data_IF_965843968151
#
_entry.id   IF_965843968151
#
_cell.length_a   1.000
_cell.length_b   1.000
_cell.length_c   1.000
_cell.angle_alpha   90.00
_cell.angle_beta   90.00
_cell.angle_gamma   90.00
#
_symmetry.space_group_name_H-M   'P 1'
#
loop_
_entity.id
_entity.type
_entity.pdbx_description
1 polymer ?
#
# COMPACT_ATOMS: atom_id res chain seq x y z
N UNK A 1 -11.36 20.18 1.43
CA UNK A 1 -11.09 18.47 2.00
C UNK A 1 -12.29 17.67 2.10
N UNK A 2 -12.78 16.46 1.41
CA UNK A 2 -14.02 16.02 2.18
C UNK A 2 -14.08 16.51 3.82
N UNK A 3 -14.71 16.78 4.28
CA UNK A 3 -15.10 17.17 5.71
C UNK A 3 -14.99 15.88 6.86
N UNK A 4 -13.48 15.61 7.11
CA UNK A 4 -13.87 14.69 8.54
C UNK A 4 -12.16 13.55 8.35
N UNK A 5 -12.04 14.06 7.16
CA UNK A 5 -10.71 13.13 7.30
C UNK A 5 -9.86 12.94 8.23
N UNK A 6 -9.31 11.75 9.15
CA UNK A 6 -8.09 11.96 9.82
C UNK A 6 -6.96 12.88 10.08
N UNK A 7 -6.61 13.65 10.47
CA UNK A 7 -4.94 13.91 10.14
C UNK A 7 -3.88 13.15 10.11
N UNK A 8 -3.58 13.00 9.02
CA UNK A 8 -2.20 11.98 9.40
C UNK A 8 -0.93 13.31 8.93
N UNK A 9 0.47 12.74 9.08
CA UNK A 9 1.44 13.44 8.61
C UNK A 9 1.51 14.24 7.12
N UNK A 10 1.28 13.69 6.08
CA UNK A 10 1.07 13.88 4.91
C UNK A 10 -0.06 15.09 4.50
N UNK A 11 -0.87 15.32 5.74
CA UNK A 11 -1.83 16.38 5.35
C UNK A 11 -1.41 17.60 5.54
N UNK A 12 -0.09 17.74 6.15
CA UNK A 12 0.90 19.29 6.03
C UNK A 12 1.13 19.77 4.42
N UNK A 13 1.24 18.23 3.53
CA UNK A 13 1.64 18.60 2.37
C UNK A 13 0.81 18.41 1.23
N UNK A 14 -0.22 18.27 1.37
CA UNK A 14 -1.63 18.23 0.36
C UNK A 14 -1.96 19.25 -0.42
N UNK A 15 -1.94 21.15 0.17
CA UNK A 15 -1.41 22.02 -0.53
C UNK A 15 -0.80 22.47 -1.54
N UNK A 16 0.73 22.19 -1.27
CA UNK A 16 1.64 21.97 -2.10
C UNK A 16 1.74 20.82 -3.32
N UNK A 17 1.19 19.82 -3.22
CA UNK A 17 1.05 18.64 -4.14
C UNK A 17 -0.03 18.89 -4.85
N UNK A 18 -1.29 19.72 -4.58
CA UNK A 18 -2.14 20.33 -4.94
C UNK A 18 -1.94 20.69 -6.04
N UNK A 19 -0.97 22.25 -5.28
CA UNK A 19 -0.30 23.18 -6.74
C UNK A 19 0.37 22.58 -7.55
N UNK A 20 1.34 21.80 -7.30
CA UNK A 20 2.45 21.20 -8.58
C UNK A 20 1.73 20.66 -9.37
N UNK A 21 0.42 19.27 -9.26
CA UNK A 21 -0.13 18.69 -10.13
C UNK A 21 -1.33 19.69 -10.46
N UNK A 22 -1.37 20.94 -10.30
CA UNK A 22 -2.49 22.04 -11.18
C UNK A 22 -1.69 22.85 -12.13
N UNK A 23 -0.05 22.93 -11.56
CA UNK A 23 0.78 23.67 -12.09
C UNK A 23 1.85 23.26 -13.28
N UNK A 24 2.07 22.10 -12.95
CA UNK A 24 3.26 20.93 -13.75
C UNK A 24 2.45 19.93 -14.64
N UNK A 25 1.45 19.18 -13.54
CA UNK A 25 0.79 18.50 -14.14
C UNK A 25 1.94 17.17 -13.33
N UNK A 26 2.61 17.19 -13.14
CA UNK A 26 3.64 16.09 -12.38
C UNK A 26 4.30 16.21 -11.04
N UNK A 27 4.30 15.80 -10.20
CA UNK A 27 5.21 16.16 -8.92
C UNK A 27 5.69 14.14 -8.09
N UNK A 28 6.34 14.72 -7.21
CA UNK A 28 6.90 13.26 -6.76
C UNK A 28 6.43 13.40 -4.97
N UNK A 29 6.29 12.38 -4.27
CA UNK A 29 5.95 12.77 -3.13
C UNK A 29 6.54 12.06 -2.25
N UNK A 30 7.59 12.08 -1.32
CA UNK A 30 8.41 11.03 -0.20
C UNK A 30 7.05 11.03 1.33
N UNK A 31 7.54 10.56 1.74
CA UNK A 31 6.40 10.51 3.00
C UNK A 31 7.04 8.86 3.62
N UNK A 32 7.21 9.00 5.05
CA UNK A 32 7.62 7.61 5.79
C UNK A 32 6.24 6.42 5.61
N UNK A 33 6.53 5.35 5.93
CA UNK A 33 5.41 4.57 5.95
C UNK A 33 4.53 4.68 7.32
N UNK A 34 3.07 5.06 6.87
CA UNK A 34 2.39 4.92 8.01
C UNK A 34 2.03 7.02 7.96
N UNK A 35 2.42 7.41 6.90
CA UNK A 35 2.10 9.22 6.89
C UNK A 35 0.68 8.87 5.97
N UNK A 36 -0.19 8.13 5.57
CA UNK A 36 -1.51 8.65 4.90
C UNK A 36 -0.98 8.82 3.99
N UNK A 37 -0.14 8.66 2.78
CA UNK A 37 0.02 9.07 1.46
C UNK A 37 -0.96 7.88 0.38
N UNK A 38 -1.02 6.90 0.67
CA UNK A 38 -1.91 5.28 0.04
C UNK A 38 -3.26 5.94 0.03
N UNK A 39 -3.52 6.42 1.43
CA UNK A 39 -5.17 6.66 1.41
C UNK A 39 -5.68 8.16 1.37
N UNK A 40 -4.73 9.22 2.27
CA UNK A 40 -5.49 10.26 2.48
C UNK A 40 -5.26 11.51 0.79
N UNK A 41 -4.14 10.99 0.42
CA UNK A 41 -3.69 12.09 -0.83
C UNK A 41 -4.93 11.53 -2.02
N UNK A 42 -5.36 10.49 -2.49
CA UNK A 42 -5.82 10.59 -3.32
C UNK A 42 -7.44 10.79 -3.03
N UNK A 43 -7.97 10.46 -1.64
CA UNK A 43 -8.95 10.82 -1.22
C UNK A 43 -8.99 12.80 -1.32
N UNK A 44 -7.88 13.67 -1.00
CA UNK A 44 -7.85 15.04 -1.19
C UNK A 44 -7.97 15.12 -2.56
N UNK A 45 -7.15 14.80 -3.21
CA UNK A 45 -7.60 15.06 -5.04
C UNK A 45 -8.49 14.57 -5.85
N UNK A 46 -9.60 13.70 -5.38
CA UNK A 46 -11.11 13.57 -5.45
C UNK A 46 -11.73 15.10 -5.97
N UNK A 47 -11.66 16.16 -5.13
CA UNK A 47 -12.23 17.21 -5.29
C UNK A 47 -11.40 18.89 -6.03
N UNK A 48 -9.94 18.02 -6.76
CA UNK A 48 -9.28 18.82 -7.49
C UNK A 48 -10.17 19.13 -8.75
N UNK A 49 -9.81 20.75 -9.36
CA UNK A 49 -10.67 21.47 -10.20
C UNK A 49 -10.39 20.61 -11.21
N UNK A 50 -8.99 20.41 -11.93
CA UNK A 50 -8.45 19.62 -13.05
C UNK A 50 -8.68 18.58 -13.20
N UNK A 51 -9.85 17.35 -12.45
CA UNK A 51 -9.78 16.18 -12.45
C UNK A 51 -11.41 16.40 -13.18
N UNK A 52 -11.97 17.15 -13.05
CA UNK A 52 -13.64 17.34 -13.81
C UNK A 52 -14.54 15.93 -13.42
N UNK A 53 -14.75 15.27 -14.57
CA UNK A 53 -15.03 13.90 -14.48
C UNK A 53 -14.42 12.26 -14.30
N UNK A 54 -12.85 12.87 -14.95
CA UNK A 54 -11.62 11.70 -14.81
C UNK A 54 -11.29 11.18 -13.54
N UNK A 55 -11.04 10.10 -13.87
CA UNK A 55 -10.80 8.94 -12.99
C UNK A 55 -9.43 9.31 -11.95
N UNK A 56 -9.06 8.63 -11.19
CA UNK A 56 -7.74 8.48 -10.31
C UNK A 56 -7.33 7.19 -10.30
N UNK A 57 -6.13 6.55 -11.27
CA UNK A 57 -5.82 5.02 -11.01
C UNK A 57 -4.73 5.30 -10.08
N UNK A 58 -5.02 4.74 -8.98
CA UNK A 58 -3.91 4.55 -7.97
C UNK A 58 -3.29 3.03 -8.05
N UNK A 59 -1.92 2.97 -8.38
CA UNK A 59 -1.36 1.68 -8.68
C UNK A 59 -0.50 1.03 -7.25
N UNK A 60 -0.88 0.24 -6.90
CA UNK A 60 -0.07 -0.37 -5.66
C UNK A 60 0.03 -1.90 -6.60
N UNK A 61 1.58 -2.27 -5.75
CA UNK A 61 2.83 -3.35 -6.18
C UNK A 61 1.79 -4.84 -5.84
N UNK A 62 1.35 -4.52 -4.23
CA UNK A 62 0.30 -6.14 -4.02
C UNK A 62 -0.80 -6.18 -4.08
N UNK A 63 -1.25 -7.05 -4.27
CA UNK A 63 -3.10 -7.22 -4.47
C UNK A 63 -3.82 -7.31 -3.01
N UNK A 64 -3.01 -7.73 -1.79
CA UNK A 64 -3.50 -7.66 -0.53
C UNK A 64 -3.80 -6.00 0.03
N UNK A 65 -2.74 -5.02 -0.06
CA UNK A 65 -2.26 -3.59 -0.01
C UNK A 65 -3.47 -3.12 -0.69
N UNK A 66 -3.57 -3.38 -1.89
CA UNK A 66 -4.77 -2.76 -3.22
C UNK A 66 -5.99 -2.74 -2.51
N UNK A 67 -6.28 -3.75 -1.66
CA UNK A 67 -7.82 -4.31 -1.96
C UNK A 67 -7.75 -3.59 -0.62
N UNK A 68 -6.70 -3.34 0.41
CA UNK A 68 -6.69 -3.03 1.89
C UNK A 68 -7.02 -1.43 1.68
N UNK A 69 -6.08 -0.92 0.80
CA UNK A 69 -6.13 0.62 0.42
C UNK A 69 -8.01 0.97 0.15
N UNK A 70 -8.47 0.39 -0.94
CA UNK A 70 -9.59 0.57 -1.18
C UNK A 70 -10.33 0.27 -0.39
N UNK A 71 -10.60 -0.75 0.71
CA UNK A 71 -11.59 -0.21 1.45
C UNK A 71 -11.33 0.17 2.59
N UNK A 72 -10.26 0.49 2.97
CA UNK A 72 -9.70 1.60 3.64
C UNK A 72 -10.42 3.12 3.63
N UNK A 73 -10.08 3.57 2.22
CA UNK A 73 -10.46 4.50 1.49
C UNK A 73 -12.07 4.98 1.25
N UNK A 74 -12.53 3.83 1.32
CA UNK A 74 -14.19 3.78 0.67
C UNK A 74 -14.65 3.89 2.83
N UNK A 75 -14.38 3.09 3.46
CA UNK A 75 -14.51 3.13 5.07
C UNK A 75 -14.11 4.91 5.56
N UNK A 76 -13.46 5.55 4.99
CA UNK A 76 -13.04 7.33 5.61
C UNK A 76 -13.97 7.86 4.54
N UNK A 77 -15.08 7.44 3.66
CA UNK A 77 -16.02 8.18 3.04
C UNK A 77 -17.57 7.53 3.38
N UNK A 78 -17.39 6.62 4.27
CA UNK A 78 -18.54 6.25 4.80
C UNK A 78 -19.20 5.28 4.02
N UNK A 79 -18.14 4.48 2.53
CA UNK A 79 -18.90 3.69 1.88
C UNK A 79 -18.30 2.22 1.78
N UNK A 80 -19.12 1.49 0.52
CA UNK A 80 -18.01 0.19 0.99
C UNK A 80 -17.41 0.11 -0.66
N UNK A 81 -16.55 -0.37 -0.93
CA UNK A 81 -15.40 -0.39 -1.97
C UNK A 81 -16.45 -0.93 -3.21
N UNK A 82 -15.87 -0.31 -4.14
CA UNK A 82 -17.28 -0.51 -5.46
C UNK A 82 -17.88 1.00 -5.39
N UNK A 83 -18.32 1.55 -4.70
CA UNK A 83 -18.91 2.99 -4.76
C UNK A 83 -17.65 3.87 -5.42
N UNK A 84 -17.63 4.92 -4.98
CA UNK A 84 -16.81 5.95 -4.95
C UNK A 84 -15.07 5.26 -5.35
N UNK A 85 -15.17 4.95 -4.25
CA UNK A 85 -13.62 3.90 -4.48
C UNK A 85 -13.77 2.60 -4.64
N UNK A 86 -13.07 2.10 -5.96
CA UNK A 86 -13.01 0.65 -6.24
C UNK A 86 -11.29 0.44 -6.23
N UNK A 87 -11.50 -1.17 -6.81
CA UNK A 87 -10.16 -1.75 -7.26
C UNK A 87 -10.02 -2.94 -8.09
N UNK A 88 -9.26 -2.84 -9.07
CA UNK A 88 -9.17 -4.14 -10.12
C UNK A 88 -7.97 -4.65 -10.07
N UNK A 89 -8.02 -5.77 -9.90
CA UNK A 89 -6.88 -7.11 -9.54
C UNK A 89 -7.27 -8.08 -10.82
N UNK A 90 -6.19 -9.34 -10.71
CA UNK A 90 -5.90 -10.08 -11.51
C UNK A 90 -7.80 -11.31 -10.73
N UNK A 91 -8.12 -11.43 -11.56
CA UNK A 91 -9.71 -12.02 -11.23
C UNK A 91 -10.25 -11.56 -10.06
N UNK A 92 -10.23 -10.76 -9.55
CA UNK A 92 -10.89 -9.60 -8.74
C UNK A 92 -11.10 -8.35 -8.59
N UNK A 93 -12.12 -8.28 -8.29
CA UNK A 93 -12.45 -6.61 -8.90
C UNK A 93 -14.36 -6.29 -8.03
N UNK A 94 -13.66 -5.00 -7.71
CA UNK A 94 -14.92 -3.90 -7.66
C UNK A 94 -15.31 -2.86 -7.88
N UNK A 95 -16.05 -2.53 -8.68
CA UNK A 95 -16.14 -0.97 -9.54
C UNK A 95 -17.47 -1.36 -10.01
N UNK A 96 -17.57 0.18 -10.23
CA UNK A 96 -19.23 0.68 -10.71
C UNK A 96 -19.15 1.39 -11.75
N UNK A 97 -20.00 1.85 -12.46
CA UNK A 97 -20.00 3.53 -13.09
C UNK A 97 -19.63 4.60 -11.97
N UNK A 98 -19.65 4.71 -10.88
CA UNK A 98 -19.74 5.81 -9.76
C UNK A 98 -18.11 5.68 -9.56
N UNK A 99 -17.46 4.92 -9.41
CA UNK A 99 -16.08 4.82 -9.24
C UNK A 99 -15.21 5.77 -9.48
N UNK A 100 -14.58 6.51 -8.73
CA UNK A 100 -13.85 7.75 -9.28
C UNK A 100 -12.42 7.42 -8.58
N UNK A 101 -12.18 6.68 -7.64
CA UNK A 101 -10.84 6.55 -7.41
C UNK A 101 -10.70 4.64 -7.51
N UNK A 102 -9.32 4.23 -8.44
CA UNK A 102 -9.48 2.83 -9.36
C UNK A 102 -8.00 2.67 -8.34
N UNK A 103 -8.09 1.52 -7.50
CA UNK A 103 -6.95 1.12 -7.10
C UNK A 103 -6.70 -0.21 -7.85
N UNK A 104 -5.64 0.14 -8.67
CA UNK A 104 -4.93 -1.21 -9.70
C UNK A 104 -3.74 -2.18 -8.93
N UNK A 105 -3.71 -3.26 -10.06
CA UNK A 105 -2.08 -3.74 -9.40
C UNK A 105 -1.44 -3.06 -10.82
N UNK A 106 0.02 -3.11 -11.01
CA UNK A 106 0.59 -2.84 -11.44
C UNK A 106 0.38 -3.47 -13.31
N UNK A 107 0.10 -4.82 -12.80
CA UNK A 107 0.32 -5.96 -14.58
C UNK A 107 -1.12 -5.52 -14.76
N UNK A 108 -2.48 -4.29 -14.20
CA UNK A 108 -3.85 -4.10 -14.54
C UNK A 108 -3.18 -3.36 -15.57
N UNK A 109 -2.48 -2.56 -14.67
CA UNK A 109 -2.56 -0.71 -15.30
C UNK A 109 -1.57 -1.34 -16.51
N UNK A 110 -0.69 -1.95 -17.14
CA UNK A 110 0.08 -1.84 -17.82
C UNK A 110 -1.08 -2.80 -19.12
N UNK A 111 -2.08 -3.42 -18.46
CA UNK A 111 -2.77 -3.66 -19.72
C UNK A 111 -3.89 -2.93 -19.90
N UNK A 112 -4.28 -1.67 -18.84
CA UNK A 112 -5.09 -0.56 -19.13
C UNK A 112 -4.84 0.08 -20.15
N UNK A 113 -3.02 0.10 -20.14
CA UNK A 113 -2.81 1.55 -20.86
C UNK A 113 -2.75 0.46 -22.35
N UNK A 114 -2.15 -0.45 -22.72
CA UNK A 114 -2.04 -1.29 -23.70
C UNK A 114 -3.63 -1.61 -24.55
N UNK A 115 -4.45 -1.77 -23.94
CA UNK A 115 -6.11 -1.59 -24.28
C UNK A 115 -6.42 -0.15 -24.84
N UNK A 116 -5.89 0.78 -23.97
CA UNK A 116 -6.79 2.43 -24.04
C UNK A 116 -5.03 3.42 -23.89
N UNK A 117 -4.08 3.68 -24.97
CA UNK A 117 -3.33 4.06 -25.42
C UNK A 117 -3.33 5.72 -24.84
N UNK A 118 -4.48 5.73 -24.58
CA UNK A 118 -5.21 7.61 -24.55
C UNK A 118 -5.41 7.65 -23.04
N UNK A 119 -5.57 6.52 -22.65
CA UNK A 119 -6.10 6.25 -21.04
C UNK A 119 -7.82 7.17 -20.68
N UNK A 120 -8.43 6.93 -21.69
CA UNK A 120 -9.73 7.81 -22.13
C UNK A 120 -10.29 7.88 -20.70
N UNK A 121 -10.89 8.61 -20.13
CA UNK A 121 -11.39 8.81 -19.00
C UNK A 121 -10.34 9.41 -17.34
N UNK A 122 -9.10 8.68 -17.77
CA UNK A 122 -8.45 9.22 -16.24
C UNK A 122 -7.80 10.86 -16.50
N UNK A 123 -7.88 11.00 -15.15
CA UNK A 123 -7.16 12.50 -14.70
C UNK A 123 -6.25 12.48 -14.29
N UNK A 124 -5.79 11.28 -13.27
CA UNK A 124 -4.35 11.05 -12.61
C UNK A 124 -4.32 9.89 -12.47
N UNK A 125 -3.20 9.43 -12.92
CA UNK A 125 -2.24 8.25 -12.41
C UNK A 125 -1.03 8.37 -11.01
N UNK A 126 -1.53 7.64 -10.05
CA UNK A 126 -0.43 7.38 -9.19
C UNK A 126 0.21 6.21 -8.70
N UNK A 127 1.65 6.35 -8.74
CA UNK A 127 2.41 5.33 -9.02
C UNK A 127 2.96 5.11 -7.20
N UNK A 128 2.31 4.09 -6.19
CA UNK A 128 2.53 4.35 -5.13
C UNK A 128 3.37 3.07 -5.01
N UNK A 129 4.50 3.16 -3.43
CA UNK A 129 5.20 2.22 -2.85
C UNK A 129 6.56 2.19 -4.40
N UNK A 130 6.76 3.33 -4.91
CA UNK A 130 7.24 3.15 -6.04
C UNK A 130 9.28 2.91 -6.07
N UNK A 131 9.65 3.20 -4.53
CA UNK A 131 11.23 2.59 -4.24
C UNK A 131 11.12 0.65 -4.16
N UNK A 132 9.70 0.24 -3.89
CA UNK A 132 9.98 -0.80 -4.68
C UNK A 132 10.48 -1.43 -5.55
N UNK A 133 10.95 -0.82 -6.34
CA UNK A 133 11.52 -0.98 -7.92
C UNK A 133 10.96 -2.29 -8.92
N UNK A 134 9.63 -2.17 -9.23
CA UNK A 134 9.36 -3.61 -10.00
C UNK A 134 9.64 -3.19 -11.21
N UNK A 135 9.66 -3.51 -12.29
CA UNK A 135 9.79 -3.66 -14.02
C UNK A 135 8.12 -3.25 -13.97
N UNK A 136 7.64 -3.99 -13.68
CA UNK A 136 6.33 -3.35 -14.26
C UNK A 136 5.64 -1.96 -14.00
N UNK A 137 6.31 -1.35 -12.62
CA UNK A 137 6.42 -0.10 -12.46
C UNK A 137 6.58 0.89 -13.12
N UNK A 138 7.88 1.11 -13.23
CA UNK A 138 8.88 1.59 -13.90
C UNK A 138 8.72 1.60 -15.40
N UNK A 139 8.24 0.75 -16.14
CA UNK A 139 7.65 0.30 -17.14
C UNK A 139 5.97 1.02 -17.59
N UNK A 140 5.12 1.11 -16.60
CA UNK A 140 4.24 1.78 -16.45
C UNK A 140 4.53 3.10 -16.25
N UNK A 141 5.35 3.86 -15.50
CA UNK A 141 5.87 5.22 -15.51
C UNK A 141 6.11 5.92 -16.88
N UNK A 142 7.41 4.78 -17.37
CA UNK A 142 7.69 5.42 -19.03
C UNK A 142 6.53 5.13 -19.78
N UNK A 143 5.39 4.61 -19.89
CA UNK A 143 4.28 4.73 -20.95
C UNK A 143 3.02 5.37 -20.30
N UNK A 144 2.93 5.68 -19.16
CA UNK A 144 2.37 6.87 -18.35
C UNK A 144 2.79 8.53 -19.26
N UNK A 145 4.44 8.61 -18.95
CA UNK A 145 4.86 9.91 -18.99
C UNK A 145 5.25 10.16 -20.93
N UNK A 146 4.98 9.15 -21.57
CA UNK A 146 4.86 9.09 -23.23
C UNK A 146 3.40 9.30 -23.95
N UNK A 147 2.34 8.77 -22.92
CA UNK A 147 1.31 9.18 -23.57
C UNK A 147 1.02 10.89 -22.97
N UNK A 148 1.41 11.16 -21.70
CA UNK A 148 1.21 12.62 -21.41
C UNK A 148 1.88 13.28 -22.17
N UNK A 149 2.93 12.88 -22.64
CA UNK A 149 4.19 14.00 -23.58
C UNK A 149 3.39 13.40 -25.18
N UNK A 150 3.13 12.85 -25.33
CA UNK A 150 2.60 12.75 -27.28
C UNK A 150 0.82 12.97 -26.86
N UNK A 151 -0.11 12.75 -26.34
CA UNK A 151 -1.06 11.98 -26.72
C UNK A 151 -2.16 12.81 -25.18
N UNK A 152 -1.78 13.35 -24.46
CA UNK A 152 -2.98 13.99 -23.02
C UNK A 152 -1.71 14.43 -22.33
N UNK A 153 -1.34 15.79 -22.41
CA UNK A 153 -0.75 16.98 -21.89
C UNK A 153 -1.90 17.34 -20.56
N UNK A 154 -3.03 17.02 -20.60
CA UNK A 154 -3.88 16.81 -19.44
C UNK A 154 -3.54 16.38 -17.93
N UNK A 155 -3.38 15.01 -18.78
CA UNK A 155 -2.85 13.48 -17.26
C UNK A 155 -2.02 14.14 -16.37
N UNK A 156 -2.45 13.96 -15.74
CA UNK A 156 -1.25 14.17 -14.08
C UNK A 156 -0.94 12.68 -14.11
N UNK A 157 0.43 12.84 -13.26
CA UNK A 157 0.98 11.87 -12.75
C UNK A 157 2.01 12.09 -11.77
N UNK A 158 1.83 11.33 -10.61
CA UNK A 158 2.07 11.36 -9.40
C UNK A 158 2.74 9.99 -9.18
N UNK A 159 4.16 10.19 -8.17
CA UNK A 159 4.54 9.17 -7.89
C UNK A 159 4.95 9.34 -6.39
N UNK A 160 4.54 8.40 -5.78
CA UNK A 160 5.03 8.04 -4.31
C UNK A 160 5.88 7.33 -3.49
N UNK A 161 6.37 7.59 -2.69
CA UNK A 161 7.66 6.48 -2.02
C UNK A 161 8.45 7.17 -1.10
N UNK A 162 8.32 5.71 0.02
CA UNK A 162 9.05 5.85 1.07
C UNK A 162 10.24 6.51 1.50
N UNK A 163 10.77 6.54 0.66
CA UNK A 163 12.28 6.62 0.42
C UNK A 163 12.80 8.13 0.00
N UNK A 164 13.76 8.76 0.73
CA UNK A 164 13.86 10.32 0.70
C UNK A 164 14.87 10.57 -0.83
N UNK A 165 15.25 9.45 -1.68
CA UNK A 165 15.94 9.24 -3.06
C UNK A 165 14.95 9.77 -4.18
N UNK A 166 14.41 10.17 -4.12
CA UNK A 166 13.14 10.99 -5.25
C UNK A 166 14.05 11.65 -6.56
N UNK A 167 15.09 12.50 -6.18
CA UNK A 167 15.38 13.07 -7.24
C UNK A 167 15.47 12.29 -8.86
N UNK A 168 15.99 11.54 -8.73
CA UNK A 168 16.16 10.48 -9.87
C UNK A 168 15.01 10.60 -10.87
N UNK A 169 13.71 10.19 -10.12
CA UNK A 169 12.52 9.88 -10.88
C UNK A 169 11.87 11.10 -11.41
N UNK A 170 12.23 12.40 -10.06
CA UNK A 170 11.70 13.63 -10.68
C UNK A 170 12.51 14.32 -11.81
N UNK A 171 13.64 14.29 -12.24
CA UNK A 171 14.21 14.60 -13.30
C UNK A 171 13.65 13.53 -14.52
N UNK A 172 13.09 12.25 -14.43
CA UNK A 172 12.98 11.26 -15.39
C UNK A 172 11.50 12.11 -15.75
N UNK A 173 10.71 12.82 -14.80
CA UNK A 173 9.43 13.48 -15.13
C UNK A 173 9.77 14.80 -15.18
N UNK A 174 10.77 15.01 -15.99
CA UNK A 174 10.62 16.80 -16.12
C UNK A 174 11.15 17.54 -15.34
N UNK A 175 11.92 17.18 -14.37
CA UNK A 175 11.76 17.93 -12.95
C UNK A 175 10.76 18.07 -12.42
N UNK A 176 9.78 17.71 -11.94
CA UNK A 176 9.05 17.37 -10.74
C UNK A 176 9.40 17.98 -9.93
N UNK A 177 8.21 18.68 -9.60
CA UNK A 177 7.92 19.05 -8.04
C UNK A 177 8.47 17.98 -7.00
N UNK A 178 9.45 18.40 -6.46
CA UNK A 178 9.71 17.09 -4.85
C UNK A 178 9.11 17.46 -3.70
N UNK A 179 7.97 16.81 -2.98
CA UNK A 179 7.43 17.26 -1.96
C UNK A 179 7.94 16.36 -0.99
N UNK A 180 7.88 17.31 0.36
CA UNK A 180 8.42 16.33 1.39
C UNK A 180 7.78 16.25 2.32
N UNK A 181 7.13 14.90 3.17
CA UNK A 181 5.94 14.63 4.24
C UNK A 181 7.24 14.36 5.60
N UNK A 182 7.33 14.97 6.70
CA UNK A 182 8.44 14.87 7.30
C UNK A 182 7.67 13.40 8.59
N UNK A 183 6.59 13.06 8.11
CA UNK A 183 5.95 12.04 8.74
C UNK A 183 6.31 11.64 10.51
N UNK A 184 6.01 10.81 11.31
CA UNK A 184 6.12 10.08 12.67
C UNK A 184 7.26 9.20 12.69
N UNK A 185 8.32 8.96 13.17
CA UNK A 185 9.17 8.04 13.08
C UNK A 185 8.94 7.63 14.20
N UNK A 186 9.07 6.42 14.81
CA UNK A 186 9.21 5.66 16.09
C UNK A 186 10.42 4.90 16.65
N UNK A 187 11.13 5.12 17.72
CA UNK A 187 12.70 4.30 18.22
C UNK A 187 11.98 2.97 17.37
N UNK A 188 13.40 2.55 17.15
CA UNK A 188 13.21 0.73 16.83
C UNK A 188 14.16 0.21 17.51
N UNK A 189 14.38 -0.63 18.10
CA UNK A 189 15.21 -1.31 18.75
C UNK A 189 15.75 -2.90 17.44
N UNK A 190 16.65 -2.40 17.53
CA UNK A 190 16.94 -4.09 16.70
C UNK A 190 17.93 -5.08 17.36
N UNK A 191 17.17 -6.44 17.24
CA UNK A 191 18.09 -7.15 18.05
C UNK A 191 18.39 -8.53 16.76
N UNK A 192 19.44 -8.87 17.30
CA UNK A 192 19.89 -10.22 16.13
C UNK A 192 19.66 -11.24 16.98
N UNK A 193 19.59 -12.44 16.66
CA UNK A 193 19.71 -13.69 17.30
C UNK A 193 20.41 -14.79 15.83
N UNK A 194 21.50 -15.84 16.78
CA UNK A 194 21.98 -16.48 16.03
C UNK A 194 21.16 -17.72 15.73
N UNK A 195 21.31 -18.12 14.80
CA UNK A 195 20.39 -19.57 14.53
C UNK A 195 22.05 -20.55 14.07
N UNK A 196 21.72 -22.15 14.47
CA UNK A 196 22.86 -22.68 14.33
C UNK A 196 22.45 -23.28 13.00
N UNK A 197 23.62 -23.49 12.52
CA UNK A 197 23.19 -24.01 10.43
C UNK A 197 21.79 -25.13 10.52
N UNK A 198 21.99 -26.02 11.36
CA UNK A 198 21.49 -27.56 11.12
C UNK A 198 19.90 -27.04 12.11
N UNK A 199 19.16 -25.97 12.49
CA UNK A 199 18.54 -25.87 12.99
C UNK A 199 17.15 -25.68 11.85
N UNK A 200 16.06 -26.33 11.83
CA UNK A 200 14.93 -25.65 11.55
C UNK A 200 14.54 -24.07 11.32
N UNK A 201 14.08 -23.18 10.82
CA UNK A 201 13.84 -21.97 10.74
C UNK A 201 12.68 -22.37 11.52
N UNK A 202 11.63 -22.57 11.52
CA UNK A 202 10.31 -22.88 12.10
C UNK A 202 10.95 -22.97 13.70
N UNK A 203 11.70 -23.44 14.12
CA UNK A 203 11.85 -23.91 15.54
C UNK A 203 12.35 -22.53 16.35
N UNK A 204 13.42 -21.61 15.52
CA UNK A 204 14.01 -20.63 15.56
C UNK A 204 13.15 -19.79 16.26
N UNK A 205 12.20 -19.47 14.76
CA UNK A 205 11.02 -18.60 14.75
C UNK A 205 9.99 -19.00 15.87
N UNK A 206 9.85 -19.47 16.53
CA UNK A 206 8.57 -20.24 17.42
C UNK A 206 9.00 -19.73 18.92
N UNK A 207 10.57 -20.03 19.21
CA UNK A 207 11.41 -19.43 19.95
C UNK A 207 11.71 -18.23 19.97
N UNK A 208 11.48 -17.31 19.09
CA UNK A 208 11.86 -16.07 19.66
C UNK A 208 10.29 -15.30 19.42
N UNK A 209 9.02 -15.74 18.99
CA UNK A 209 7.99 -15.63 19.71
C UNK A 209 7.81 -15.73 20.41
N UNK A 210 7.90 -16.60 21.10
CA UNK A 210 7.40 -16.72 22.44
C UNK A 210 8.51 -16.41 23.60
N UNK A 211 9.63 -15.90 23.64
CA UNK A 211 10.73 -14.97 23.79
C UNK A 211 10.56 -13.38 23.79
N UNK A 212 9.79 -12.66 22.51
CA UNK A 212 9.92 -11.61 22.07
C UNK A 212 8.18 -11.50 23.14
N UNK A 213 7.12 -12.48 22.81
CA UNK A 213 5.91 -12.36 23.75
C UNK A 213 6.04 -12.28 24.99
N UNK A 214 6.68 -12.44 25.90
CA UNK A 214 7.46 -12.83 27.06
C UNK A 214 7.82 -11.28 27.64
N UNK A 215 8.51 -10.43 26.81
CA UNK A 215 8.93 -9.43 26.80
C UNK A 215 8.27 -7.93 26.52
N UNK A 216 7.57 -7.84 25.61
CA UNK A 216 6.91 -6.96 24.87
C UNK A 216 5.17 -6.72 24.63
N UNK A 217 4.89 -6.28 25.12
CA UNK A 217 3.07 -6.30 25.29
C UNK A 217 2.19 -6.24 23.87
N UNK A 218 3.33 -6.01 23.24
CA UNK A 218 2.19 -5.72 21.52
C UNK A 218 2.00 -6.84 20.49
N UNK A 219 1.63 -6.44 19.54
CA UNK A 219 1.14 -7.97 18.83
C UNK A 219 2.37 -8.05 17.66
N UNK A 220 2.74 -9.23 17.10
CA UNK A 220 3.69 -9.70 15.96
C UNK A 220 3.18 -9.79 15.05
N UNK A 221 4.30 -9.33 14.23
CA UNK A 221 4.78 -9.78 13.01
C UNK A 221 5.73 -10.21 12.46
N UNK A 222 5.78 -11.77 11.89
CA UNK A 222 6.92 -12.47 12.08
C UNK A 222 6.49 -13.10 10.71
N UNK A 223 7.78 -12.66 9.67
CA UNK A 223 7.93 -12.69 8.83
C UNK A 223 9.03 -14.77 7.85
N UNK A 224 8.29 -15.42 7.27
CA UNK A 224 8.71 -16.84 7.24
C UNK A 224 8.78 -17.14 5.57
N UNK A 225 9.55 -17.55 5.21
CA UNK A 225 10.30 -18.36 4.09
C UNK A 225 9.26 -18.71 2.90
N UNK A 226 8.11 -19.46 3.34
CA UNK A 226 7.12 -19.77 2.61
C UNK A 226 5.41 -20.53 3.61
N UNK A 227 4.48 -20.96 3.18
CA UNK A 227 3.30 -21.38 3.50
C UNK A 227 3.49 -22.97 4.72
N UNK A 228 4.26 -23.68 4.16
CA UNK A 228 5.48 -24.87 5.32
C UNK A 228 5.67 -24.28 6.25
N UNK A 229 7.08 -23.51 6.16
CA UNK A 229 7.22 -23.09 7.55
C UNK A 229 5.94 -22.46 8.50
N UNK A 230 5.26 -21.21 7.94
CA UNK A 230 3.95 -20.87 8.58
C UNK A 230 3.34 -21.91 9.30
N UNK A 231 3.26 -22.73 8.79
CA UNK A 231 1.82 -23.54 9.51
C UNK A 231 2.84 -24.94 10.36
N UNK A 232 3.83 -24.92 10.18
CA UNK A 232 5.04 -26.02 11.24
C UNK A 232 5.08 -24.86 12.32
N UNK A 233 5.43 -23.47 12.15
CA UNK A 233 6.06 -22.32 13.68
C UNK A 233 4.50 -22.25 14.15
N UNK A 234 2.99 -22.30 13.34
CA UNK A 234 1.65 -22.52 14.37
C UNK A 234 2.00 -23.59 15.40
N UNK A 235 1.70 -24.80 14.54
CA UNK A 235 1.53 -26.07 15.15
C UNK A 235 2.82 -25.56 16.65
N UNK A 236 4.08 -25.42 16.30
CA UNK A 236 4.95 -25.42 17.64
C UNK A 236 4.26 -24.47 18.48
N UNK A 237 3.49 -22.94 18.14
CA UNK A 237 2.85 -22.16 19.08
C UNK A 237 1.89 -22.74 19.78
N UNK A 238 1.07 -23.45 19.53
CA UNK A 238 -0.43 -24.13 19.85
C UNK A 238 0.12 -24.13 20.95
N UNK A 239 -1.29 -23.71 22.12
CA UNK A 239 -1.18 -24.24 23.67
C UNK A 239 0.03 -23.47 24.38
N UNK A 240 0.93 -22.57 23.54
CA UNK A 240 2.25 -21.55 24.30
C UNK A 240 1.51 -20.86 24.70
N UNK A 241 0.05 -19.97 24.35
CA UNK A 241 -0.61 -18.54 24.72
C UNK A 241 -1.84 -18.70 25.55
N UNK A 242 -1.98 -17.73 26.39
CA UNK A 242 -3.46 -17.30 26.97
C UNK A 242 -4.33 -17.60 25.63
N UNK A 243 -5.59 -17.10 26.13
CA UNK A 243 -6.96 -17.63 25.16
C UNK A 243 -6.79 -15.55 24.49
N UNK A 244 -6.11 -14.98 25.08
CA UNK A 244 -6.28 -13.65 24.86
C UNK A 244 -5.22 -13.46 23.50
N UNK A 245 -4.46 -14.49 23.12
CA UNK A 245 -3.35 -14.52 22.55
C UNK A 245 -3.65 -15.79 20.59
N UNK A 246 -3.84 -14.77 19.88
CA UNK A 246 -4.36 -14.87 18.49
C UNK A 246 -2.84 -15.31 17.49
N UNK A 247 -2.95 -16.44 16.86
CA UNK A 247 -2.30 -16.82 16.04
C UNK A 247 -3.08 -16.94 14.74
N UNK A 248 -2.19 -16.04 13.93
CA UNK A 248 -2.53 -15.79 12.58
C UNK A 248 -2.09 -16.43 11.19
N UNK A 249 -1.96 -17.30 10.50
CA UNK A 249 -1.31 -17.57 9.58
C UNK A 249 -1.51 -16.56 8.13
N UNK A 250 -0.32 -15.70 7.48
CA UNK A 250 -0.55 -15.01 6.39
C UNK A 250 -0.44 -15.93 5.31
N UNK A 251 -0.60 -16.40 4.24
CA UNK A 251 0.00 -16.68 2.91
C UNK A 251 -1.04 -16.35 1.50
N UNK A 252 -0.78 -16.70 0.77
CA UNK A 252 -1.13 -16.16 -0.54
C UNK A 252 -2.19 -17.14 -1.10
N UNK A 253 -2.29 -18.19 -0.68
CA UNK A 253 -3.15 -19.57 -1.30
C UNK A 253 -4.47 -19.57 0.00
N UNK A 254 -4.56 -18.62 1.28
CA UNK A 254 -5.69 -18.79 1.91
C UNK A 254 -6.98 -17.89 1.45
N UNK A 255 -7.63 -18.48 1.62
CA UNK A 255 -9.12 -17.85 1.04
C UNK A 255 -9.28 -16.21 1.74
N UNK A 256 -9.64 -15.43 1.14
CA UNK A 256 -9.79 -14.16 1.33
C UNK A 256 -10.27 -13.55 2.78
N UNK A 257 -11.34 -14.26 3.40
CA UNK A 257 -12.23 -14.31 4.83
C UNK A 257 -11.03 -14.36 5.54
N UNK A 258 -9.99 -15.40 5.97
CA UNK A 258 -8.74 -15.73 6.46
C UNK A 258 -8.03 -14.62 6.02
N UNK A 259 -7.37 -14.32 5.43
CA UNK A 259 -6.47 -13.09 4.89
C UNK A 259 -7.10 -11.90 5.41
N UNK A 260 -8.10 -11.62 5.19
CA UNK A 260 -8.99 -10.08 5.95
C UNK A 260 -8.79 -10.12 7.53
N UNK A 261 -9.23 -11.82 7.99
CA UNK A 261 -8.98 -11.98 9.23
C UNK A 261 -7.51 -11.34 10.12
N UNK A 262 -6.35 -11.97 9.18
CA UNK A 262 -5.08 -11.98 10.14
C UNK A 262 -4.99 -10.60 9.63
N UNK A 263 -5.60 -9.44 8.80
CA UNK A 263 -5.10 -8.10 8.45
C UNK A 263 -5.51 -7.50 9.44
N UNK A 264 -6.89 -7.95 10.12
CA UNK A 264 -7.55 -6.87 10.85
C UNK A 264 -6.80 -6.59 12.15
N UNK A 265 -7.26 -5.39 12.67
CA UNK A 265 -6.26 -4.98 13.87
C UNK A 265 -6.81 -6.28 15.08
N UNK A 266 -6.22 -6.87 16.16
CA UNK A 266 -6.48 -7.91 17.46
C UNK A 266 -7.75 -6.97 18.00
N UNK A 267 -8.69 -7.74 18.10
CA UNK A 267 -9.50 -7.01 19.27
C UNK A 267 -9.14 -6.45 20.56
N UNK A 268 -9.96 -5.80 21.12
CA UNK A 268 -9.76 -4.98 22.13
C UNK A 268 -9.53 -6.38 23.74
N UNK A 269 -8.37 -5.98 24.20
CA UNK A 269 -7.81 -6.97 25.11
C UNK A 269 -6.92 -8.14 24.85
N UNK A 270 -6.98 -8.04 23.32
CA UNK A 270 -6.13 -9.35 23.00
C UNK A 270 -5.12 -9.25 21.73
N UNK A 271 -4.03 -9.79 21.79
CA UNK A 271 -2.69 -9.64 20.93
C UNK A 271 -3.26 -10.86 19.79
N UNK A 272 -2.07 -10.59 18.55
CA UNK A 272 -2.06 -11.01 17.80
C UNK A 272 -0.60 -11.29 17.00
N UNK A 273 -0.23 -12.45 16.75
CA UNK A 273 0.84 -13.31 16.24
C UNK A 273 0.73 -13.53 14.47
N UNK A 274 0.99 -12.60 13.65
CA UNK A 274 0.74 -12.81 12.19
C UNK A 274 1.96 -13.63 11.92
N UNK A 275 2.09 -14.91 11.61
CA UNK A 275 2.63 -15.54 10.76
C UNK A 275 3.07 -15.38 9.19
N UNK A 276 3.62 -14.83 8.68
CA UNK A 276 3.56 -14.26 7.14
C UNK A 276 4.88 -14.72 6.06
N UNK A 277 4.35 -14.66 5.08
CA UNK A 277 5.07 -14.18 4.18
C UNK A 277 5.71 -13.34 3.48
N UNK A 278 6.24 -12.26 2.09
CA UNK A 278 6.65 -11.02 2.09
C UNK A 278 4.91 -10.41 1.53
N UNK A 279 3.71 -11.47 1.55
CA UNK A 279 2.52 -10.49 1.59
C UNK A 279 2.10 -9.81 2.13
N UNK A 280 2.54 -9.87 3.38
CA UNK A 280 2.73 -8.97 4.40
C UNK A 280 3.55 -7.51 4.61
N UNK A 281 4.42 -7.43 3.69
CA UNK A 281 5.32 -6.61 3.96
C UNK A 281 4.31 -4.88 3.21
#
# INVERSE_FOLDING_TARGET
MPQGLPHYPVSETLDALSEALTTRGTAVLSAPPGAGKTTIVPLHLLDAPWRKDGKIILLEPRRLAARAAANRMASLLGEKAGETVGYRMRLDSRISAGTRIEVVTEGVFARMILDDPELSGVALVIFDEFHERSLDADFGLALALDVRSGLREDLRILVMSATLDVSRVAALMGDAPEIESMGRSYPIDIRYQDRDAGQPVEDAMARAIIDQHDREPGSILAFLPGQREILRTAERLEGRFGADTIIAPLYGNLGQAEQDQAIRPAPQGRRKIVLATSIAE
#
